data_IF_000953554562
#
_entry.id   IF_000953554562
#
_cell.length_a   1.000
_cell.length_b   1.000
_cell.length_c   1.000
_cell.angle_alpha   90.00
_cell.angle_beta   90.00
_cell.angle_gamma   90.00
#
_symmetry.space_group_name_H-M   'P 1'
#
loop_
_entity.id
_entity.type
_entity.pdbx_description
1 polymer ?
#
# COMPACT_ATOMS: atom_id res chain seq x y z
N UNK A 1 19.96 -7.18 8.54
CA UNK A 1 20.46 -6.67 7.24
C UNK A 1 20.14 -4.70 7.21
N UNK A 2 20.59 -4.07 7.33
CA UNK A 2 19.74 -2.76 6.91
C UNK A 2 20.63 -1.89 5.98
N UNK A 3 19.60 -1.34 5.45
CA UNK A 3 19.91 -0.07 4.22
C UNK A 3 20.02 0.67 4.55
N UNK A 4 21.05 1.07 4.82
CA UNK A 4 21.66 2.53 4.74
C UNK A 4 21.53 3.72 3.31
N UNK A 5 20.50 4.29 3.31
CA UNK A 5 21.27 5.32 2.04
C UNK A 5 21.62 6.37 2.54
N UNK A 6 22.63 7.46 1.92
CA UNK A 6 23.51 8.25 2.41
C UNK A 6 23.71 9.44 2.82
N UNK A 7 23.23 10.16 3.84
CA UNK A 7 22.50 12.02 4.24
C UNK A 7 23.40 12.91 4.16
N UNK A 8 22.70 14.32 3.52
CA UNK A 8 23.36 15.57 3.01
C UNK A 8 22.73 16.45 2.56
N UNK A 9 21.99 17.13 3.46
CA UNK A 9 21.60 18.89 3.77
C UNK A 9 22.67 19.34 2.56
N UNK A 10 21.30 20.02 1.59
CA UNK A 10 22.27 21.61 1.27
C UNK A 10 21.24 22.15 1.16
N UNK A 11 21.23 23.33 0.73
CA UNK A 11 19.94 24.92 1.07
C UNK A 11 19.67 24.83 -0.47
N UNK A 12 18.43 24.82 -0.36
CA UNK A 12 17.37 25.90 -1.43
C UNK A 12 16.06 25.25 -1.00
N UNK A 13 15.02 26.42 -0.95
CA UNK A 13 13.44 26.67 -0.76
C UNK A 13 12.76 25.87 -1.41
N UNK A 14 12.86 24.67 -2.15
CA UNK A 14 12.13 23.40 -3.13
C UNK A 14 11.49 22.68 -2.08
N UNK A 15 10.16 22.69 -2.23
CA UNK A 15 8.98 21.78 -1.93
C UNK A 15 9.52 20.37 -1.21
N UNK A 16 9.49 20.82 0.18
CA UNK A 16 10.05 19.37 1.35
C UNK A 16 8.75 18.98 1.91
N UNK A 17 8.24 18.30 0.96
CA UNK A 17 7.28 17.57 1.12
C UNK A 17 6.51 16.36 2.46
N UNK A 18 7.20 16.87 3.22
CA UNK A 18 7.33 16.14 4.48
C UNK A 18 7.44 17.28 5.68
N UNK A 19 7.28 18.39 5.71
CA UNK A 19 7.46 19.19 6.84
C UNK A 19 6.23 20.18 7.02
N UNK A 20 4.95 20.00 7.44
CA UNK A 20 4.21 20.34 8.41
C UNK A 20 4.51 20.83 9.40
N UNK A 21 5.81 20.23 10.02
CA UNK A 21 6.61 20.23 11.49
C UNK A 21 7.37 21.17 11.16
N UNK A 22 7.17 22.22 12.25
CA UNK A 22 7.43 23.55 12.51
C UNK A 22 9.49 23.28 12.45
N UNK A 23 10.13 24.00 11.92
CA UNK A 23 11.52 24.67 11.90
C UNK A 23 12.38 24.80 13.08
N UNK A 24 11.89 24.91 13.94
CA UNK A 24 12.06 25.55 15.51
C UNK A 24 12.08 23.88 16.36
N UNK A 25 11.65 22.64 15.77
CA UNK A 25 12.02 21.41 16.38
C UNK A 25 13.04 20.45 16.30
N UNK A 26 13.92 20.03 17.40
CA UNK A 26 15.19 19.04 17.37
C UNK A 26 14.78 17.71 16.67
N UNK A 27 15.95 17.48 15.77
CA UNK A 27 15.98 16.42 14.55
C UNK A 27 14.82 15.42 14.80
N UNK A 28 15.62 14.17 15.94
CA UNK A 28 15.25 13.30 15.96
C UNK A 28 13.41 13.32 16.56
N UNK A 29 13.21 14.44 17.29
CA UNK A 29 11.67 14.35 17.59
C UNK A 29 10.63 14.98 16.92
N UNK A 30 11.50 15.87 15.40
CA UNK A 30 10.54 15.75 14.17
C UNK A 30 10.36 14.55 13.25
N UNK A 31 10.78 13.58 13.41
CA UNK A 31 11.23 12.20 12.58
C UNK A 31 10.33 11.22 13.20
N UNK A 32 10.85 11.27 14.84
CA UNK A 32 9.14 10.22 15.18
C UNK A 32 7.99 10.73 15.11
N UNK A 33 7.74 12.20 15.49
CA UNK A 33 6.34 13.23 14.91
C UNK A 33 5.71 12.87 13.41
N UNK A 34 6.71 12.83 12.49
CA UNK A 34 6.37 12.52 11.20
C UNK A 34 5.90 11.01 11.06
N UNK A 35 6.53 10.08 11.38
CA UNK A 35 6.26 8.65 11.33
C UNK A 35 4.98 8.42 12.14
N UNK A 36 4.84 8.64 13.29
CA UNK A 36 3.16 8.55 14.42
C UNK A 36 1.88 9.66 13.68
N UNK A 37 2.48 10.58 12.88
CA UNK A 37 1.27 11.73 12.72
C UNK A 37 -0.02 10.57 12.27
N UNK A 38 -0.11 10.18 11.95
CA UNK A 38 -1.64 9.34 11.12
C UNK A 38 -1.80 8.31 11.83
N UNK A 39 -1.36 7.04 12.83
CA UNK A 39 -2.02 6.91 14.10
C UNK A 39 -2.67 7.78 15.19
N UNK A 40 -1.58 8.76 15.92
CA UNK A 40 -2.31 9.89 16.48
C UNK A 40 -3.65 10.91 15.86
N UNK A 41 -3.41 10.71 14.75
CA UNK A 41 -4.22 11.78 14.52
C UNK A 41 -5.49 10.58 14.55
N UNK A 42 -5.58 9.70 14.04
CA UNK A 42 -6.96 8.92 14.65
C UNK A 42 -7.44 8.39 15.58
N UNK A 43 -6.28 7.88 16.42
CA UNK A 43 -6.12 8.61 17.87
C UNK A 43 -7.41 9.55 18.83
N UNK A 44 -6.60 10.47 18.18
CA UNK A 44 -6.83 12.04 18.89
C UNK A 44 -8.14 12.27 18.56
N UNK A 45 -8.80 12.02 17.31
CA UNK A 45 -10.04 12.13 16.54
C UNK A 45 -10.81 11.94 16.96
N UNK A 46 -10.83 10.31 17.27
CA UNK A 46 -11.74 9.15 17.92
C UNK A 46 -12.51 9.74 18.90
N UNK A 47 -11.18 9.83 19.88
CA UNK A 47 -11.06 10.54 21.52
C UNK A 47 -12.18 11.86 21.72
N UNK A 48 -11.99 12.73 20.58
CA UNK A 48 -12.66 13.76 20.32
C UNK A 48 -14.18 14.06 19.56
N UNK A 49 -13.95 12.97 18.69
CA UNK A 49 -15.89 13.00 18.66
C UNK A 49 -16.41 12.13 19.55
N UNK A 50 -15.85 11.06 20.46
CA UNK A 50 -16.18 10.00 21.59
C UNK A 50 -16.75 11.12 22.87
N UNK A 51 -16.00 11.81 22.84
CA UNK A 51 -15.83 12.86 23.94
C UNK A 51 -17.41 14.07 23.59
N UNK A 52 -16.83 14.72 22.39
CA UNK A 52 -17.68 15.88 22.27
C UNK A 52 -19.21 16.24 21.46
N UNK A 53 -19.24 14.71 20.54
CA UNK A 53 -20.02 14.26 19.38
C UNK A 53 -21.11 13.07 20.20
N UNK A 54 -21.37 13.09 21.23
CA UNK A 54 -22.19 11.92 22.33
C UNK A 54 -23.91 11.56 21.34
N UNK A 55 -24.03 13.15 21.12
CA UNK A 55 -25.30 12.74 20.53
C UNK A 55 -25.52 12.46 18.73
N UNK A 56 -24.81 12.37 18.07
CA UNK A 56 -24.30 12.00 16.58
C UNK A 56 -24.61 10.43 16.53
N UNK A 57 -25.57 10.09 16.55
CA UNK A 57 -25.82 8.22 16.05
C UNK A 57 -24.42 8.01 14.37
N UNK A 58 -23.46 7.44 15.35
CA UNK A 58 -22.46 7.06 14.37
C UNK A 58 -22.76 5.74 13.91
N UNK A 59 -22.51 5.76 12.61
CA UNK A 59 -22.75 4.32 11.69
C UNK A 59 -21.69 3.60 12.03
N UNK A 60 -21.88 2.59 13.64
CA UNK A 60 -20.81 1.79 13.64
C UNK A 60 -20.72 0.16 12.73
N UNK A 61 -19.47 -0.04 12.28
CA UNK A 61 -19.22 -1.06 11.75
C UNK A 61 -19.80 -2.83 11.84
N UNK A 62 -20.90 -2.82 10.93
CA UNK A 62 -21.62 -3.75 11.69
C UNK A 62 -21.38 -5.33 11.01
N UNK A 63 -20.16 -5.77 12.17
CA UNK A 63 -19.55 -6.98 12.01
C UNK A 63 -20.78 -8.20 12.01
N UNK A 64 -21.22 -8.78 11.08
CA UNK A 64 -21.80 -9.70 11.24
C UNK A 64 -21.45 -11.23 11.56
N UNK A 65 -21.25 -11.71 12.42
CA UNK A 65 -20.45 -13.18 12.24
C UNK A 65 -20.59 -13.82 11.24
N UNK A 66 -22.12 -14.40 10.84
CA UNK A 66 -22.97 -15.28 9.82
C UNK A 66 -22.49 -15.03 8.70
N UNK A 67 -21.06 -15.54 8.06
CA UNK A 67 -20.66 -15.40 6.97
C UNK A 67 -20.22 -17.29 6.86
N UNK A 68 -21.26 -18.01 6.50
CA UNK A 68 -21.14 -19.64 6.18
C UNK A 68 -19.88 -19.45 4.81
N UNK A 69 -18.63 -19.92 5.05
CA UNK A 69 -17.91 -20.32 3.63
C UNK A 69 -18.75 -21.35 2.71
N UNK A 70 -19.39 -20.47 2.43
CA UNK A 70 -20.75 -21.68 1.22
C UNK A 70 -19.50 -21.50 -0.10
N UNK A 71 -19.46 -22.54 -0.56
CA UNK A 71 -18.79 -23.07 -2.45
C UNK A 71 -20.11 -22.35 -2.68
N UNK A 72 -19.30 -21.61 -3.87
CA UNK A 72 -19.93 -20.80 -5.18
C UNK A 72 -20.69 -22.35 -5.94
N UNK A 73 -22.08 -21.89 -6.25
CA UNK A 73 -23.31 -22.85 -6.74
C UNK A 73 -22.98 -22.62 -8.30
N UNK A 74 -21.83 -23.07 -8.70
CA UNK A 74 -21.26 -22.73 -10.29
C UNK A 74 -22.12 -23.91 -11.25
N UNK A 75 -22.35 -25.35 -10.07
CA UNK A 75 -23.35 -26.41 -11.18
C UNK A 75 -24.69 -25.81 -11.74
N UNK A 76 -25.29 -24.48 -11.21
CA UNK A 76 -26.49 -24.29 -11.80
C UNK A 76 -26.20 -23.06 -13.04
N UNK A 77 -25.32 -22.72 -13.45
CA UNK A 77 -24.85 -21.66 -14.55
C UNK A 77 -25.08 -22.18 -15.88
N UNK A 78 -25.74 -21.14 -17.13
CA UNK A 78 -25.82 -21.48 -17.77
C UNK A 78 -24.47 -21.64 -19.27
N UNK A 79 -24.50 -22.69 -19.70
CA UNK A 79 -22.87 -22.14 -20.50
C UNK A 79 -23.07 -21.32 -21.54
N UNK A 80 -23.71 -20.59 -21.77
CA UNK A 80 -23.30 -18.86 -22.10
C UNK A 80 -22.61 -18.14 -21.22
N UNK A 81 -22.98 -18.45 -20.12
CA UNK A 81 -22.71 -17.23 -18.75
C UNK A 81 -20.93 -18.42 -18.50
N UNK A 82 -20.80 -19.46 -18.42
CA UNK A 82 -19.41 -19.85 -18.29
C UNK A 82 -18.64 -19.57 -19.50
N UNK A 83 -19.44 -19.29 -20.76
CA UNK A 83 -18.30 -18.65 -22.11
C UNK A 83 -17.69 -17.17 -21.27
N UNK A 84 -19.13 -15.86 -21.25
CA UNK A 84 -18.95 -15.06 -20.32
C UNK A 84 -17.97 -15.05 -19.80
N UNK A 85 -17.96 -15.57 -18.84
CA UNK A 85 -17.00 -16.20 -17.66
C UNK A 85 -15.67 -16.12 -17.71
N UNK A 86 -15.75 -16.50 -18.42
CA UNK A 86 -13.81 -16.86 -19.10
C UNK A 86 -13.53 -16.13 -19.38
N UNK A 87 -14.27 -15.14 -20.70
CA UNK A 87 -13.77 -13.71 -21.30
C UNK A 87 -13.48 -12.74 -20.62
N UNK A 88 -14.18 -12.67 -19.20
CA UNK A 88 -13.94 -11.67 -18.20
C UNK A 88 -12.81 -12.33 -17.14
N UNK A 89 -12.46 -13.64 -17.10
CA UNK A 89 -11.54 -14.48 -16.32
C UNK A 89 -9.98 -14.02 -17.06
N UNK A 90 -9.98 -13.78 -17.84
CA UNK A 90 -9.00 -13.41 -19.33
C UNK A 90 -8.70 -12.08 -18.73
N UNK A 91 -9.87 -11.18 -19.13
CA UNK A 91 -9.70 -9.34 -18.87
C UNK A 91 -8.96 -8.85 -17.55
N UNK A 92 -9.76 -10.05 -16.82
CA UNK A 92 -8.94 -9.53 -15.49
C UNK A 92 -7.64 -10.32 -14.90
N UNK A 93 -6.98 -11.29 -15.96
CA UNK A 93 -5.55 -11.90 -15.60
C UNK A 93 -4.74 -10.99 -16.20
N UNK A 94 -5.07 -10.06 -17.37
CA UNK A 94 -4.40 -9.36 -18.01
C UNK A 94 -4.00 -8.01 -17.29
N UNK A 95 -5.51 -7.32 -16.20
CA UNK A 95 -5.54 -6.43 -15.22
C UNK A 95 -4.39 -6.83 -14.24
N UNK A 96 -4.75 -7.60 -13.80
CA UNK A 96 -3.70 -7.99 -12.64
C UNK A 96 -2.12 -8.04 -12.86
N UNK A 97 -1.80 -8.84 -14.05
CA UNK A 97 -0.52 -8.68 -14.96
C UNK A 97 0.01 -7.00 -14.95
N UNK A 98 -0.67 -6.48 -14.83
CA UNK A 98 -0.49 -4.71 -15.81
C UNK A 98 -0.39 -4.28 -14.08
N UNK A 99 -1.24 -4.26 -13.40
CA UNK A 99 -1.37 -3.44 -11.91
C UNK A 99 0.12 -4.24 -11.22
N UNK A 100 0.56 -5.60 -10.92
CA UNK A 100 1.70 -5.99 -10.62
C UNK A 100 2.93 -5.57 -11.30
N UNK A 101 3.00 -4.88 -12.56
CA UNK A 101 4.08 -4.95 -13.66
C UNK A 101 4.59 -3.57 -13.07
N UNK A 102 3.06 -2.49 -12.97
CA UNK A 102 3.45 -1.00 -12.37
C UNK A 102 3.72 -1.15 -11.33
N UNK A 103 3.09 -1.55 -10.60
CA UNK A 103 3.70 -1.84 -8.60
C UNK A 103 4.99 -1.88 -8.56
N UNK A 104 5.51 -3.55 -9.32
CA UNK A 104 7.05 -3.42 -9.16
C UNK A 104 7.70 -2.86 -10.03
N UNK A 105 7.73 -2.37 -11.08
CA UNK A 105 8.41 -1.42 -11.84
C UNK A 105 8.69 0.28 -10.96
N UNK A 106 7.09 0.86 -9.99
CA UNK A 106 7.42 1.28 -9.03
C UNK A 106 8.30 1.17 -8.03
N UNK A 107 8.20 0.20 -6.83
CA UNK A 107 9.18 -0.27 -6.02
C UNK A 107 10.29 -0.64 -6.41
N UNK A 108 10.85 -1.01 -7.79
CA UNK A 108 12.10 -1.20 -8.32
C UNK A 108 12.68 -0.22 -9.25
N UNK A 109 12.36 0.95 -8.95
CA UNK A 109 13.34 2.31 -9.51
C UNK A 109 14.42 2.25 -9.32
N UNK A 110 15.35 2.19 -9.57
CA UNK A 110 17.00 2.09 -9.53
C UNK A 110 17.11 3.10 -8.19
N UNK A 111 16.25 4.50 -8.16
CA UNK A 111 16.52 5.23 -6.63
C UNK A 111 16.18 4.56 -5.46
N UNK A 112 15.62 3.51 -5.55
CA UNK A 112 15.34 2.79 -4.55
C UNK A 112 15.93 1.91 -4.24
N UNK A 113 17.29 1.19 -4.74
CA UNK A 113 18.44 0.64 -4.67
C UNK A 113 18.52 -0.49 -4.06
N UNK A 114 17.48 -1.59 -4.50
CA UNK A 114 16.27 -2.64 -3.50
C UNK A 114 18.09 -3.67 -3.62
N UNK A 115 18.50 -4.52 -1.99
CA UNK A 115 19.24 -5.44 -2.27
C UNK A 115 18.95 -6.38 -2.79
N UNK A 116 17.54 -6.71 -2.91
CA UNK A 116 16.98 -8.12 -3.47
C UNK A 116 15.95 -8.31 -4.61
N UNK A 117 16.41 -8.71 -5.55
CA UNK A 117 15.83 -8.92 -7.25
C UNK A 117 14.71 -8.73 -7.16
N UNK A 118 13.92 -8.30 -7.82
CA UNK A 118 12.60 -8.36 -8.30
C UNK A 118 12.09 -9.77 -8.66
N UNK A 119 10.92 -10.32 -8.32
CA UNK A 119 10.34 -11.32 -8.39
C UNK A 119 8.54 -11.39 -8.50
N UNK A 120 8.51 -10.64 -9.93
CA UNK A 120 7.40 -10.70 -10.71
C UNK A 120 6.28 -11.98 -10.91
N UNK A 121 7.57 -13.41 -11.45
CA UNK A 121 6.71 -14.26 -11.77
C UNK A 121 5.96 -15.00 -10.30
N UNK A 122 6.87 -14.92 -9.38
CA UNK A 122 6.23 -15.19 -7.84
C UNK A 122 5.24 -15.06 -7.17
N UNK A 123 5.04 -13.36 -7.75
CA UNK A 123 4.24 -12.43 -7.16
C UNK A 123 2.62 -12.82 -8.33
N UNK A 124 3.01 -12.81 -9.22
CA UNK A 124 1.77 -13.26 -9.95
C UNK A 124 1.17 -14.77 -9.78
N UNK A 125 2.25 -15.46 -9.37
CA UNK A 125 1.52 -17.10 -9.17
C UNK A 125 1.11 -16.89 -7.84
N UNK A 126 1.38 -16.35 -6.75
CA UNK A 126 0.87 -15.72 -5.47
C UNK A 126 -0.53 -15.46 -5.64
N UNK A 127 -0.35 -14.37 -5.95
CA UNK A 127 -2.14 -13.74 -6.38
C UNK A 127 -2.84 -14.37 -7.58
N UNK A 128 -2.74 -15.24 -8.07
CA UNK A 128 -3.53 -15.87 -9.08
C UNK A 128 -3.59 -17.39 -8.03
N UNK A 129 -3.08 -18.52 -7.10
CA UNK A 129 -3.27 -19.07 -6.19
C UNK A 129 -4.19 -18.44 -5.24
N UNK A 130 -4.15 -17.38 -4.71
CA UNK A 130 -5.17 -16.78 -3.69
C UNK A 130 -6.63 -16.58 -4.12
N UNK A 131 -6.38 -15.64 -5.09
CA UNK A 131 -7.25 -15.25 -6.31
C UNK A 131 -8.35 -16.84 -6.49
N UNK A 132 -7.60 -17.85 -6.93
CA UNK A 132 -8.18 -19.43 -7.34
C UNK A 132 -9.03 -19.76 -5.88
N UNK A 133 -8.63 -19.58 -4.89
CA UNK A 133 -9.05 -20.15 -4.12
C UNK A 133 -9.89 -19.25 -3.50
N UNK A 134 -10.24 -18.39 -3.32
CA UNK A 134 -11.06 -16.98 -2.80
C UNK A 134 -12.29 -17.09 -4.26
N UNK A 135 -11.91 -17.35 -5.12
CA UNK A 135 -13.42 -17.36 -6.30
C UNK A 135 -14.33 -19.11 -5.72
N UNK A 136 -13.52 -20.07 -5.50
CA UNK A 136 -14.22 -21.44 -5.33
C UNK A 136 -15.37 -20.91 -3.81
N UNK A 137 -14.68 -20.37 -2.90
CA UNK A 137 -15.36 -19.62 -1.96
C UNK A 137 -16.65 -18.35 -2.27
N UNK A 138 -16.46 -18.07 -3.25
CA UNK A 138 -17.21 -16.72 -3.49
C UNK A 138 -16.69 -15.14 -3.14
N UNK A 139 -15.59 -15.59 -2.40
CA UNK A 139 -15.08 -14.39 -1.40
C UNK A 139 -14.67 -12.99 -2.74
N UNK A 140 -15.10 -12.23 -2.19
CA UNK A 140 -14.04 -10.98 -2.94
C UNK A 140 -12.76 -11.11 -3.21
N UNK A 141 -12.19 -10.83 -5.02
CA UNK A 141 -10.72 -10.91 -5.65
C UNK A 141 -9.77 -9.68 -4.71
N UNK A 142 -8.73 -10.29 -4.18
CA UNK A 142 -7.63 -9.89 -3.81
C UNK A 142 -6.83 -9.43 -4.48
N UNK A 143 -6.63 -7.82 -4.55
CA UNK A 143 -5.24 -7.37 -5.45
C UNK A 143 -4.62 -6.59 -4.66
N UNK A 144 -3.49 -5.93 -5.20
CA UNK A 144 -2.28 -4.82 -4.75
C UNK A 144 -2.60 -3.73 -4.80
N UNK A 145 -2.48 -2.93 -3.80
CA UNK A 145 -3.03 -1.79 -3.16
C UNK A 145 -1.99 -0.92 -3.65
N UNK A 146 -2.04 -0.44 -4.89
CA UNK A 146 -1.19 0.58 -5.55
C UNK A 146 -0.72 1.52 -5.11
N UNK A 147 -0.98 2.57 -4.33
CA UNK A 147 -0.80 3.97 -3.24
C UNK A 147 0.07 2.88 -2.02
N UNK A 148 -0.22 2.00 -1.75
CA UNK A 148 0.62 1.03 0.27
C UNK A 148 1.49 0.66 -0.51
N UNK A 149 1.88 0.16 -1.48
CA UNK A 149 3.06 -0.65 -1.45
C UNK A 149 4.34 0.29 -1.48
N UNK A 150 4.23 0.98 -2.23
CA UNK A 150 5.73 2.73 -2.03
C UNK A 150 5.45 3.39 -0.99
N UNK A 151 4.13 3.27 -0.41
CA UNK A 151 4.08 3.72 0.96
C UNK A 151 5.08 3.01 2.16
N UNK A 152 4.46 1.69 2.57
CA UNK A 152 4.85 0.72 2.83
C UNK A 152 6.75 0.67 2.71
N UNK A 153 7.02 0.34 1.35
CA UNK A 153 8.63 0.58 1.06
C UNK A 153 9.28 1.46 1.40
N UNK A 154 8.69 2.79 1.71
CA UNK A 154 9.08 4.18 1.95
C UNK A 154 9.17 4.23 3.50
N UNK A 155 8.45 3.95 4.29
CA UNK A 155 8.51 3.70 5.76
C UNK A 155 9.57 2.77 6.61
N UNK A 156 9.89 1.70 5.45
CA UNK A 156 11.41 0.15 5.97
C UNK A 156 12.08 0.99 5.11
N UNK A 157 12.55 2.00 4.41
CA UNK A 157 13.64 2.20 3.97
C UNK A 157 14.32 4.10 4.40
N UNK A 158 15.62 3.13 5.43
CA UNK A 158 16.45 4.63 5.66
C UNK A 158 16.83 5.77 4.78
N UNK A 159 15.70 6.59 4.78
CA UNK A 159 16.44 7.96 3.61
C UNK A 159 17.22 8.44 3.55
N UNK A 160 18.42 8.55 2.89
CA UNK A 160 19.95 9.21 3.45
C UNK A 160 20.92 9.62 2.10
N UNK A 161 20.82 10.30 1.80
CA UNK A 161 21.04 11.53 0.84
C UNK A 161 22.14 12.03 0.53
N UNK A 162 23.52 11.02 -0.68
CA UNK A 162 24.72 11.69 -0.21
C UNK A 162 25.16 13.43 -1.17
N UNK A 163 25.90 14.30 -0.66
CA UNK A 163 26.36 15.21 -1.64
C UNK A 163 27.70 14.86 -2.09
N UNK A 164 28.04 15.21 -3.38
CA UNK A 164 29.26 15.00 -3.85
C UNK A 164 29.23 16.53 -4.66
N UNK A 165 30.55 16.68 -4.83
CA UNK A 165 31.11 18.22 -5.36
C UNK A 165 29.88 18.99 -6.37
N UNK A 166 28.80 19.13 -5.18
CA UNK A 166 27.82 20.61 -5.32
C UNK A 166 26.78 20.39 -5.87
N UNK A 167 26.52 19.11 -6.78
CA UNK A 167 25.70 18.56 -7.60
C UNK A 167 24.82 17.53 -6.67
N UNK A 168 23.66 17.91 -6.67
CA UNK A 168 22.90 17.15 -5.86
C UNK A 168 22.15 15.56 -6.61
N UNK A 169 22.31 14.30 -6.59
CA UNK A 169 22.21 13.36 -7.32
C UNK A 169 21.15 12.54 -6.19
N UNK A 170 19.70 12.89 -6.66
CA UNK A 170 18.80 12.07 -5.91
C UNK A 170 18.69 10.30 -6.58
N UNK A 171 19.73 9.68 -5.82
CA UNK A 171 19.94 8.14 -6.00
C UNK A 171 19.18 7.59 -5.00
#
# INVERSE_FOLDING_TARGET
MRLRVIYCHSHTPSIRCGSFLLPYFQASKREILADYALPVAVISMSFLGSFVFRDVATDQFRYSDNHPLTRAPVEELPWTASIAALGMGFALSLLFFMDQNISAAMVNNPCNKLKKGPAYHLDLFVVGVVNGFLSLYGLPWMHGVLPHSPLHVRSLVDVEERVEQGHVYEM
#
